data_IF_511193808082
#
_entry.id   IF_511193808082
#
_cell.length_a   1.000
_cell.length_b   1.000
_cell.length_c   1.000
_cell.angle_alpha   90.00
_cell.angle_beta   90.00
_cell.angle_gamma   90.00
#
_symmetry.space_group_name_H-M   'P 1'
#
loop_
_entity.id
_entity.type
_entity.pdbx_description
1 polymer ?
#
# COMPACT_ATOMS: atom_id res chain seq x y z
N UNK A 1 -9.21 28.70 5.18
CA UNK A 1 -7.97 28.25 5.70
C UNK A 1 -7.49 26.97 5.81
N UNK A 2 -8.63 26.18 6.28
CA UNK A 2 -9.00 24.91 7.34
C UNK A 2 -8.37 24.19 5.55
N UNK A 3 -8.64 23.97 4.91
CA UNK A 3 -8.55 23.24 3.48
C UNK A 3 -6.88 22.87 2.88
N UNK A 4 -6.17 23.84 2.91
CA UNK A 4 -5.16 23.84 2.94
C UNK A 4 -3.71 23.40 3.32
N UNK A 5 -4.11 22.92 4.85
CA UNK A 5 -3.74 22.52 5.88
C UNK A 5 -3.99 20.97 5.48
N UNK A 6 -5.10 20.56 5.49
CA UNK A 6 -5.78 19.48 5.18
C UNK A 6 -4.80 18.76 3.79
N UNK A 7 -4.37 19.52 2.74
CA UNK A 7 -4.32 18.79 1.91
C UNK A 7 -2.38 19.05 1.99
N UNK A 8 -1.70 19.74 2.37
CA UNK A 8 -0.51 19.81 3.06
C UNK A 8 -0.44 18.65 3.98
N UNK A 9 -0.84 18.38 5.23
CA UNK A 9 -1.09 17.48 5.81
C UNK A 9 -1.36 16.10 4.88
N UNK A 10 -1.95 15.94 4.09
CA UNK A 10 -1.78 14.56 3.33
C UNK A 10 -0.75 14.19 2.45
N UNK A 11 0.28 15.46 1.81
CA UNK A 11 1.44 15.35 0.90
C UNK A 11 2.27 14.91 1.93
N UNK A 12 2.68 14.89 3.73
CA UNK A 12 3.38 15.00 3.93
C UNK A 12 3.05 13.74 5.14
N UNK A 13 2.00 12.99 5.11
CA UNK A 13 1.64 11.97 5.37
C UNK A 13 2.16 10.41 4.95
N UNK A 14 1.96 10.41 3.80
CA UNK A 14 2.27 9.35 2.76
C UNK A 14 4.07 8.55 2.70
N UNK A 15 4.99 10.18 3.31
CA UNK A 15 6.42 9.39 3.62
C UNK A 15 6.33 9.23 5.32
N UNK A 16 5.86 9.41 5.67
CA UNK A 16 5.27 8.84 6.64
C UNK A 16 5.45 7.42 7.25
N UNK A 17 3.78 6.98 6.42
CA UNK A 17 3.09 5.72 6.57
C UNK A 17 3.95 5.23 5.61
N UNK A 18 4.74 5.74 4.49
CA UNK A 18 5.87 4.27 4.23
C UNK A 18 7.23 4.31 4.62
N UNK A 19 7.54 4.84 5.78
CA UNK A 19 8.85 4.55 6.74
C UNK A 19 8.14 3.59 7.78
N UNK A 20 6.67 3.80 8.18
CA UNK A 20 6.12 3.06 9.37
C UNK A 20 5.77 1.62 8.74
N UNK A 21 5.58 1.96 6.96
CA UNK A 21 5.43 -0.25 6.93
C UNK A 21 6.65 -0.79 6.75
N UNK A 22 7.94 -0.46 7.92
CA UNK A 22 9.28 -1.11 8.08
C UNK A 22 9.58 -1.53 9.37
N UNK A 23 8.23 -1.23 10.08
CA UNK A 23 7.98 -0.97 11.67
C UNK A 23 7.42 -2.67 12.09
N UNK A 24 8.35 -3.20 13.57
CA UNK A 24 8.21 -4.59 13.99
C UNK A 24 6.60 -4.59 14.50
N UNK A 25 5.86 -3.68 15.03
CA UNK A 25 4.68 -4.11 14.63
C UNK A 25 3.91 -4.59 13.98
N UNK A 26 2.95 -5.54 13.34
CA UNK A 26 2.25 -5.67 12.26
C UNK A 26 0.85 -4.96 12.47
N UNK A 27 0.50 -4.28 13.86
CA UNK A 27 -0.95 -3.57 13.71
C UNK A 27 -0.48 -2.30 13.30
N UNK A 28 0.45 -1.89 13.31
CA UNK A 28 0.84 -0.39 12.90
C UNK A 28 1.23 -0.34 11.49
N UNK A 29 1.58 -1.37 10.85
CA UNK A 29 1.80 -2.14 9.39
C UNK A 29 0.34 -1.44 8.86
N UNK A 30 -0.11 -2.53 9.47
CA UNK A 30 -1.93 -2.85 8.89
C UNK A 30 -2.92 -1.49 8.72
N UNK A 31 -2.37 -0.77 9.73
CA UNK A 31 -3.33 0.26 10.26
C UNK A 31 -2.95 1.44 8.87
N UNK A 32 -1.34 1.58 9.00
CA UNK A 32 -0.72 2.33 7.31
C UNK A 32 -0.95 1.84 6.54
N UNK A 33 -1.21 0.96 6.05
CA UNK A 33 -1.33 -0.08 4.75
C UNK A 33 -2.75 0.69 3.95
N UNK A 34 -3.84 0.44 5.26
CA UNK A 34 -5.33 0.74 5.12
C UNK A 34 -5.41 2.35 5.27
N UNK A 35 -4.52 3.21 5.75
CA UNK A 35 -4.61 4.79 5.04
C UNK A 35 -3.97 5.00 3.93
N UNK A 36 -2.69 4.55 3.45
CA UNK A 36 -2.26 4.50 2.28
C UNK A 36 -3.26 4.29 1.29
N UNK A 37 -4.06 3.09 1.46
CA UNK A 37 -5.07 2.67 0.42
C UNK A 37 -5.93 3.89 0.39
N UNK A 38 -6.29 4.92 1.65
CA UNK A 38 -7.75 5.80 1.40
C UNK A 38 -7.01 7.00 0.92
N UNK A 39 -5.75 7.38 0.94
CA UNK A 39 -5.19 8.28 0.34
C UNK A 39 -5.03 8.02 -1.48
N UNK A 40 -4.54 7.36 -1.49
CA UNK A 40 -4.37 6.89 -2.93
C UNK A 40 -5.41 6.72 -3.76
N UNK A 41 -6.38 5.97 -2.54
CA UNK A 41 -7.88 6.37 -3.36
C UNK A 41 -8.29 7.78 -3.67
N UNK A 42 -8.12 8.50 -2.92
CA UNK A 42 -8.49 10.11 -2.75
C UNK A 42 -7.70 10.54 -3.86
N UNK A 43 -6.07 10.39 -4.11
CA UNK A 43 -5.58 11.31 -5.34
C UNK A 43 -4.74 10.05 -6.07
N UNK A 44 -5.41 9.63 -7.42
CA UNK A 44 -4.93 8.62 -7.85
C UNK A 44 -3.44 8.89 -8.80
N UNK A 45 -3.09 10.96 -8.64
CA UNK A 45 -2.19 11.12 -9.36
C UNK A 45 -0.48 10.57 -9.10
N UNK A 46 -0.61 10.61 -7.76
CA UNK A 46 0.88 10.42 -6.87
C UNK A 46 0.62 8.54 -6.50
N UNK A 47 -0.62 8.15 -7.01
CA UNK A 47 -0.43 6.70 -6.02
C UNK A 47 0.62 6.02 -7.34
N UNK A 48 0.51 5.46 -8.00
CA UNK A 48 1.56 4.79 -9.37
C UNK A 48 2.79 5.11 -8.22
N UNK A 49 3.62 6.03 -7.97
CA UNK A 49 5.04 6.27 -7.11
C UNK A 49 5.17 5.66 -5.77
N UNK A 50 3.95 5.76 -4.98
CA UNK A 50 3.36 5.49 -3.88
C UNK A 50 3.00 3.46 -3.96
N UNK A 51 2.43 3.03 -5.09
CA UNK A 51 2.54 1.76 -5.37
C UNK A 51 3.77 1.24 -5.68
N UNK A 52 4.76 1.89 -6.73
CA UNK A 52 6.31 1.03 -6.93
C UNK A 52 7.27 1.02 -5.75
N UNK A 53 7.11 2.25 -4.76
CA UNK A 53 7.83 1.95 -3.22
C UNK A 53 7.34 0.84 -2.21
N UNK A 54 5.79 0.69 -2.46
CA UNK A 54 5.52 0.02 -1.68
C UNK A 54 5.54 -1.78 -2.50
N UNK A 55 5.96 -2.01 -3.79
CA UNK A 55 6.39 -3.14 -4.03
C UNK A 55 7.80 -2.98 -3.61
N UNK A 56 8.59 -2.60 -3.86
CA UNK A 56 10.41 -2.77 -3.07
C UNK A 56 9.92 -3.48 -1.97
N UNK A 57 8.79 -3.19 -1.11
CA UNK A 57 9.12 -4.32 0.66
C UNK A 57 8.97 -5.96 0.35
N UNK A 58 9.54 -6.55 1.12
CA UNK A 58 8.86 -7.87 1.26
C UNK A 58 7.96 -8.07 2.09
N UNK A 59 6.90 -8.55 1.55
CA UNK A 59 5.76 -8.98 1.97
C UNK A 59 5.67 -10.48 2.48
N UNK A 60 6.32 -11.17 2.53
CA UNK A 60 6.49 -12.34 2.60
C UNK A 60 6.20 -12.59 4.30
N UNK A 61 6.47 -11.71 5.54
CA UNK A 61 6.24 -11.88 6.62
C UNK A 61 5.15 -11.39 7.08
N UNK A 62 3.97 -10.43 6.18
CA UNK A 62 2.86 -9.67 6.46
C UNK A 62 2.14 -10.54 7.36
N UNK A 63 1.79 -11.07 8.09
CA UNK A 63 0.49 -11.96 8.93
C UNK A 63 -0.68 -11.50 8.93
N UNK A 64 -1.06 -10.15 8.65
CA UNK A 64 -2.94 -9.76 8.53
C UNK A 64 -3.44 -9.96 7.24
N UNK A 65 -4.51 -10.43 7.51
CA UNK A 65 -5.53 -10.49 6.29
C UNK A 65 -6.04 -9.42 5.65
N UNK A 66 -6.13 -8.18 6.69
CA UNK A 66 -6.46 -7.21 6.22
C UNK A 66 -5.39 -6.16 5.70
N UNK A 67 -4.02 -6.56 5.93
CA UNK A 67 -2.93 -6.02 4.96
C UNK A 67 -3.07 -6.18 3.70
N UNK A 68 -2.74 -7.72 3.73
CA UNK A 68 -2.77 -8.59 2.05
C UNK A 68 -3.97 -8.11 1.02
N UNK A 69 -4.79 -8.24 2.02
CA UNK A 69 -6.32 -7.39 1.11
C UNK A 69 -6.19 -6.45 0.35
N UNK A 70 -5.75 -5.16 1.37
CA UNK A 70 -4.98 -4.04 0.67
C UNK A 70 -3.90 -3.87 -0.14
N UNK A 71 -2.81 -4.88 0.33
CA UNK A 71 -1.85 -4.46 -1.40
C UNK A 71 -2.47 -5.41 -2.35
N UNK A 72 -3.00 -6.26 -2.20
CA UNK A 72 -3.62 -7.04 -3.39
C UNK A 72 -4.70 -6.21 -4.24
N UNK A 73 -5.52 -5.18 -3.26
CA UNK A 73 -6.72 -4.73 -4.04
C UNK A 73 -5.54 -3.02 -5.07
N UNK A 74 -4.60 -2.97 -4.25
CA UNK A 74 -3.25 -2.00 -4.44
C UNK A 74 -2.84 -2.29 -5.78
N UNK A 75 -2.40 -3.42 -5.98
CA UNK A 75 -1.37 -3.92 -7.05
C UNK A 75 -2.12 -4.35 -7.68
N UNK A 76 -3.45 -5.16 -7.69
CA UNK A 76 -4.91 -5.15 -8.89
C UNK A 76 -4.94 -3.41 -9.63
N UNK A 77 -5.65 -2.57 -8.83
CA UNK A 77 -5.91 -1.34 -9.50
C UNK A 77 -4.98 -0.95 -10.08
N UNK A 78 -3.36 -0.95 -9.77
CA UNK A 78 -2.27 -0.07 -9.92
C UNK A 78 -1.43 -0.81 -11.01
N UNK A 79 -2.35 -2.16 -11.69
CA UNK A 79 -1.11 -3.46 -12.45
C UNK A 79 -0.84 -2.48 -14.15
N UNK A 80 -1.51 -1.54 -14.84
CA UNK A 80 -0.71 -1.43 -15.38
C UNK A 80 0.59 0.16 -15.15
N UNK A 81 0.77 0.19 -14.22
CA UNK A 81 1.93 1.06 -13.50
C UNK A 81 3.01 0.38 -13.14
N UNK A 82 2.66 -1.38 -12.77
CA UNK A 82 3.45 -2.05 -12.61
C UNK A 82 4.00 -3.00 -13.43
N UNK A 83 3.88 -2.61 -15.13
CA UNK A 83 3.67 -3.27 -15.97
C UNK A 83 4.06 -4.72 -15.86
N UNK A 84 4.94 -5.21 -16.65
CA UNK A 84 4.84 -6.81 -16.83
C UNK A 84 5.30 -7.65 -14.95
N UNK A 85 5.72 -6.69 -14.64
CA UNK A 85 5.88 -7.11 -13.24
C UNK A 85 5.02 -7.86 -11.83
N UNK A 86 3.88 -6.87 -12.78
CA UNK A 86 2.53 -7.03 -12.30
C UNK A 86 1.81 -8.73 -11.34
N UNK A 87 1.70 -9.10 -12.84
CA UNK A 87 0.91 -10.56 -12.65
C UNK A 87 2.02 -11.81 -11.47
N UNK A 88 3.46 -11.28 -11.83
CA UNK A 88 4.33 -12.21 -11.10
C UNK A 88 3.96 -11.85 -9.02
N UNK A 89 3.61 -10.81 -9.13
CA UNK A 89 3.80 -10.21 -7.89
C UNK A 89 2.37 -10.62 -7.14
N UNK A 90 1.13 -10.54 -7.94
CA UNK A 90 0.09 -10.50 -7.66
C UNK A 90 0.23 -12.14 -7.62
N UNK A 91 0.83 -12.94 -8.19
CA UNK A 91 0.82 -14.69 -8.03
C UNK A 91 1.65 -15.10 -6.80
N UNK A 92 2.17 -14.34 -6.21
CA UNK A 92 2.89 -14.75 -4.97
C UNK A 92 2.33 -14.06 -4.01
N UNK A 93 1.85 -12.90 -4.09
CA UNK A 93 0.53 -12.64 -2.86
C UNK A 93 -0.31 -13.62 -2.55
N UNK A 94 -0.93 -14.07 -3.98
CA UNK A 94 -2.46 -14.84 -3.62
C UNK A 94 -1.80 -16.06 -3.47
N UNK A 95 -1.13 -16.41 -3.44
CA UNK A 95 -0.78 -17.81 -3.07
C UNK A 95 -1.13 -18.72 -2.00
N UNK A 96 -1.33 -18.01 -0.95
CA UNK A 96 -2.01 -18.06 0.62
C UNK A 96 -3.57 -17.83 0.63
N UNK A 97 -3.64 -16.76 -0.06
CA UNK A 97 -4.98 -16.23 0.00
C UNK A 97 -6.15 -17.25 0.13
N UNK A 98 -6.27 -18.78 -0.09
CA UNK A 98 -7.37 -19.72 0.25
C UNK A 98 -6.67 -20.29 0.94
N UNK A 99 -5.93 -20.01 2.19
CA UNK A 99 -5.63 -20.98 3.17
C UNK A 99 -5.44 -19.54 4.83
N UNK A 100 -6.20 -18.66 4.12
CA UNK A 100 -6.52 -17.61 5.28
C UNK A 100 -7.62 -18.07 6.49
#
# INVERSE_FOLDING_TARGET
RCLQKSVTFKKLMIPILLRLLHHRDAEIVSQCLIEIKKLVQHDPQHATSVIKRIRSMDWQEISSVESRACIIWMFGEYCSALQAQAPDTLRILLKNFTKE
#
